data_IF_934268195240
#
_entry.id   IF_934268195240
#
_cell.length_a   1.000
_cell.length_b   1.000
_cell.length_c   1.000
_cell.angle_alpha   90.00
_cell.angle_beta   90.00
_cell.angle_gamma   90.00
#
_symmetry.space_group_name_H-M   'P 1'
#
loop_
_entity.id
_entity.type
_entity.pdbx_description
1 polymer ?
#
# COMPACT_ATOMS: atom_id res chain seq x y z
N UNK A 1 32.47 -68.79 18.27
CA UNK A 1 31.69 -67.83 17.58
C UNK A 1 30.11 -67.86 17.79
N UNK A 2 29.52 -67.73 19.23
CA UNK A 2 28.15 -67.89 19.51
C UNK A 2 27.73 -66.31 19.98
N UNK A 3 28.77 -65.24 20.24
CA UNK A 3 28.11 -63.82 20.49
C UNK A 3 27.76 -63.11 19.52
N UNK A 4 28.58 -63.15 18.54
CA UNK A 4 28.11 -62.01 17.59
C UNK A 4 26.75 -62.32 17.03
N UNK A 5 26.64 -63.45 16.84
CA UNK A 5 24.74 -63.95 16.10
C UNK A 5 23.95 -62.87 17.37
N UNK A 6 23.64 -63.09 18.57
CA UNK A 6 23.23 -62.56 19.14
C UNK A 6 23.17 -60.92 19.50
N UNK A 7 24.12 -60.96 19.38
CA UNK A 7 24.06 -58.93 19.18
C UNK A 7 23.59 -58.38 18.03
N UNK A 8 23.66 -58.98 17.10
CA UNK A 8 23.32 -58.27 15.28
C UNK A 8 21.37 -58.75 15.89
N UNK A 9 21.27 -59.69 16.09
CA UNK A 9 19.59 -60.19 15.69
C UNK A 9 18.65 -58.70 16.78
N UNK A 10 19.22 -58.36 17.86
CA UNK A 10 19.17 -57.95 18.67
C UNK A 10 19.13 -56.08 18.37
N UNK A 11 20.45 -55.59 17.46
CA UNK A 11 20.36 -54.74 17.07
C UNK A 11 19.23 -54.24 15.59
N UNK A 12 19.14 -55.26 15.13
CA UNK A 12 18.06 -55.45 14.03
C UNK A 12 16.71 -55.35 14.51
N UNK A 13 16.38 -55.69 15.90
CA UNK A 13 15.52 -55.12 15.93
C UNK A 13 14.72 -54.03 16.64
N UNK A 14 16.28 -53.50 17.29
CA UNK A 14 15.86 -52.03 17.83
C UNK A 14 15.83 -51.60 16.31
N UNK A 15 16.07 -51.78 15.49
CA UNK A 15 15.96 -50.49 14.49
C UNK A 15 14.82 -50.90 13.80
N UNK A 16 14.36 -51.81 13.86
CA UNK A 16 12.54 -52.17 12.93
C UNK A 16 11.62 -51.54 14.20
N UNK A 17 11.79 -51.39 15.54
CA UNK A 17 10.87 -50.56 16.19
C UNK A 17 10.97 -49.44 16.48
N UNK A 18 12.32 -48.39 16.03
CA UNK A 18 12.23 -47.15 15.75
C UNK A 18 11.62 -46.16 14.40
N UNK A 19 11.53 -47.21 13.52
CA UNK A 19 11.38 -46.75 11.77
C UNK A 19 9.42 -47.19 11.75
N UNK A 20 8.26 -47.28 12.83
CA UNK A 20 6.97 -47.99 13.18
C UNK A 20 5.83 -47.13 13.61
N UNK A 21 6.64 -45.48 13.19
CA UNK A 21 5.47 -44.72 13.73
C UNK A 21 5.34 -43.12 12.72
N UNK A 22 4.83 -43.62 11.48
CA UNK A 22 4.15 -43.21 10.53
C UNK A 22 2.58 -43.80 10.22
N UNK A 23 1.82 -42.93 10.07
CA UNK A 23 1.00 -43.52 9.31
C UNK A 23 -0.56 -43.75 9.85
N UNK A 24 -1.34 -42.94 10.87
CA UNK A 24 -2.49 -43.27 11.04
C UNK A 24 -3.39 -42.09 11.08
N UNK A 25 -4.13 -42.07 9.84
CA UNK A 25 -5.55 -41.35 9.23
C UNK A 25 -5.31 -39.69 10.18
N UNK A 26 -5.50 -38.98 9.27
CA UNK A 26 -6.85 -38.30 8.59
C UNK A 26 -7.70 -37.39 10.22
N UNK A 27 -7.51 -36.25 10.27
CA UNK A 27 -8.89 -35.36 10.47
C UNK A 27 -8.63 -34.50 9.17
N UNK A 28 -10.02 -34.48 8.72
CA UNK A 28 -10.64 -33.67 7.82
C UNK A 28 -10.53 -32.41 8.44
N UNK A 29 -9.76 -31.29 8.24
CA UNK A 29 -9.94 -29.82 8.90
C UNK A 29 -10.41 -29.29 7.65
N UNK A 30 -11.61 -28.62 7.96
CA UNK A 30 -12.63 -27.69 6.28
C UNK A 30 -11.81 -26.69 6.00
N UNK A 31 -12.00 -26.85 4.57
CA UNK A 31 -11.33 -26.34 3.84
C UNK A 31 -10.44 -24.90 3.82
N UNK A 32 -9.51 -24.71 3.87
CA UNK A 32 -8.46 -23.76 3.52
C UNK A 32 -9.31 -22.52 2.62
N UNK A 33 -10.24 -21.72 2.98
CA UNK A 33 -10.41 -20.51 2.01
C UNK A 33 -9.25 -20.47 0.74
N UNK A 34 -9.51 -20.56 -0.20
CA UNK A 34 -8.74 -20.16 -1.06
C UNK A 34 -8.83 -18.79 -1.92
N UNK A 35 -7.84 -18.20 -1.76
CA UNK A 35 -7.63 -16.62 -2.49
C UNK A 35 -8.93 -16.46 -3.34
N UNK A 36 -9.46 -15.69 -3.31
CA UNK A 36 -10.40 -15.58 -4.93
C UNK A 36 -9.78 -14.60 -5.84
N UNK A 37 -9.28 -15.73 -7.03
CA UNK A 37 -9.23 -15.50 -8.28
C UNK A 37 -10.17 -14.94 -8.68
N UNK A 38 -9.78 -13.87 -9.05
CA UNK A 38 -10.90 -12.64 -9.98
C UNK A 38 -11.78 -13.61 -10.86
N UNK A 39 -13.11 -12.93 -10.87
CA UNK A 39 -14.49 -13.27 -11.56
C UNK A 39 -14.23 -11.76 -12.16
N UNK A 40 -14.75 -11.88 -13.05
CA UNK A 40 -15.60 -10.54 -14.11
C UNK A 40 -16.93 -10.54 -14.14
N UNK A 41 -17.52 -9.44 -14.44
CA UNK A 41 -18.66 -9.10 -13.82
C UNK A 41 -19.89 -9.86 -14.56
N UNK A 42 -21.01 -10.55 -13.66
CA UNK A 42 -22.26 -11.31 -14.48
C UNK A 42 -23.25 -10.03 -13.96
N UNK A 43 -24.20 -9.86 -14.53
CA UNK A 43 -25.64 -8.29 -14.52
C UNK A 43 -26.26 -8.95 -13.87
N UNK A 44 -27.11 -8.23 -13.31
CA UNK A 44 -28.52 -8.99 -13.24
C UNK A 44 -28.81 -9.45 -11.78
N UNK A 45 -29.32 -8.26 -10.94
CA UNK A 45 -30.66 -8.20 -10.74
C UNK A 45 -30.91 -7.20 -9.24
N UNK A 46 -31.79 -5.81 -9.33
CA UNK A 46 -32.05 -5.09 -8.28
C UNK A 46 -33.87 -6.27 -7.62
N UNK A 47 -34.38 -5.95 -6.48
CA UNK A 47 -34.73 -5.09 -5.38
C UNK A 47 -34.16 -5.56 -4.17
N UNK A 48 -34.01 -4.56 -3.20
CA UNK A 48 -35.05 -3.94 -2.97
C UNK A 48 -34.84 -2.55 -1.78
N UNK A 49 -35.30 -1.80 -1.65
CA UNK A 49 -35.05 -0.42 -0.70
C UNK A 49 -35.55 -0.43 0.60
N UNK A 50 -34.98 -0.13 1.74
CA UNK A 50 -35.65 0.25 2.66
C UNK A 50 -35.03 1.06 3.17
N UNK A 51 -35.76 2.38 3.40
CA UNK A 51 -35.38 3.68 3.78
C UNK A 51 -35.33 3.69 5.51
N UNK A 52 -34.28 3.78 6.28
CA UNK A 52 -34.30 4.26 7.41
C UNK A 52 -33.55 5.62 7.79
N UNK A 53 -33.83 7.12 7.53
CA UNK A 53 -33.40 7.85 7.65
C UNK A 53 -33.12 8.25 8.98
N UNK A 54 -32.08 8.64 9.70
CA UNK A 54 -32.04 9.55 10.70
C UNK A 54 -30.67 10.80 10.21
N UNK A 55 -31.25 11.37 9.86
CA UNK A 55 -30.80 12.97 10.04
C UNK A 55 -29.55 13.33 11.10
N UNK A 56 -28.30 13.59 10.56
CA UNK A 56 -27.59 14.43 10.99
C UNK A 56 -26.96 15.66 10.74
N UNK A 57 -27.81 16.91 10.92
CA UNK A 57 -26.85 18.06 10.38
C UNK A 57 -25.67 18.03 10.87
N UNK A 58 -24.42 18.64 9.85
CA UNK A 58 -23.42 19.14 10.44
C UNK A 58 -23.57 20.64 11.09
N UNK A 59 -23.32 20.73 12.51
CA UNK A 59 -23.27 21.92 13.27
C UNK A 59 -21.30 22.49 12.51
N UNK A 60 -21.72 23.48 11.69
CA UNK A 60 -20.58 24.10 10.92
C UNK A 60 -20.15 25.47 12.74
N UNK A 61 -19.30 25.48 13.22
CA UNK A 61 -18.45 26.29 14.19
C UNK A 61 -17.74 27.27 13.59
N UNK A 62 -18.09 28.20 12.73
CA UNK A 62 -17.41 29.01 12.13
C UNK A 62 -16.86 30.13 13.36
N UNK A 63 -15.37 30.69 13.55
CA UNK A 63 -14.62 32.10 14.19
C UNK A 63 -14.91 31.97 15.44
N UNK A 64 -12.78 32.09 15.42
CA UNK A 64 -12.45 32.59 15.85
C UNK A 64 -10.52 33.47 15.67
N UNK A 65 -10.25 34.09 15.33
CA UNK A 65 -8.91 33.93 14.74
C UNK A 65 -9.02 35.35 16.06
N UNK A 66 -7.46 35.77 16.94
CA UNK A 66 -7.41 37.21 16.59
C UNK A 66 -5.51 36.79 16.55
N UNK A 67 -5.09 37.76 15.18
CA UNK A 67 -4.23 38.59 15.22
C UNK A 67 -4.07 39.86 15.77
N UNK A 68 -3.54 40.40 16.87
CA UNK A 68 -2.18 41.46 16.26
C UNK A 68 -0.45 41.34 17.20
N UNK A 69 0.09 41.35 16.59
CA UNK A 69 1.56 41.73 16.99
C UNK A 69 1.89 42.50 15.92
N UNK A 70 2.13 43.60 16.23
CA UNK A 70 3.15 45.26 15.64
C UNK A 70 4.43 44.62 15.80
N UNK A 71 4.91 45.04 14.57
CA UNK A 71 6.08 45.85 14.92
C UNK A 71 6.22 46.60 13.74
N UNK A 72 6.40 47.98 13.60
CA UNK A 72 7.68 48.81 12.70
C UNK A 72 8.52 49.49 13.93
N UNK A 73 9.43 50.13 13.82
CA UNK A 73 10.06 51.11 12.34
C UNK A 73 11.11 50.68 12.43
N UNK A 74 11.68 51.09 10.62
CA UNK A 74 12.70 52.84 10.72
C UNK A 74 13.47 52.62 9.23
N UNK A 75 13.18 54.25 8.68
CA UNK A 75 13.43 55.12 7.90
C UNK A 75 14.59 55.54 7.59
N UNK A 76 15.51 55.39 6.71
CA UNK A 76 16.20 56.47 6.58
C UNK A 76 16.13 57.11 5.60
N UNK A 77 15.93 58.32 5.89
CA UNK A 77 15.29 59.74 4.41
C UNK A 77 17.11 60.08 4.14
N UNK A 78 16.72 60.20 2.78
CA UNK A 78 18.01 61.21 1.79
C UNK A 78 17.35 61.52 0.75
N UNK A 79 16.42 63.24 1.04
CA UNK A 79 16.27 64.11 0.06
C UNK A 79 17.51 64.24 -1.24
N UNK A 80 17.44 64.62 -2.25
CA UNK A 80 17.33 66.05 -2.77
C UNK A 80 17.03 66.43 -3.70
N UNK A 81 16.55 67.20 -4.13
CA UNK A 81 15.59 68.06 -5.54
C UNK A 81 16.97 68.93 -6.06
N UNK A 82 16.02 69.46 -7.32
CA UNK A 82 16.29 68.87 -8.58
C UNK A 82 17.50 69.51 -9.65
N UNK A 83 16.58 68.74 -11.05
CA UNK A 83 16.93 70.13 -11.66
C UNK A 83 15.12 70.42 -13.03
N UNK A 84 15.32 71.09 -13.52
CA UNK A 84 14.21 72.08 -14.28
C UNK A 84 14.14 71.36 -15.91
N UNK A 85 13.23 70.94 -16.92
CA UNK A 85 13.20 71.39 -18.00
C UNK A 85 12.48 70.18 -18.94
N UNK A 86 11.93 69.62 -19.91
CA UNK A 86 10.38 70.45 -19.98
C UNK A 86 9.22 69.75 -20.20
N UNK A 87 7.80 70.39 -19.90
CA UNK A 87 6.88 69.62 -20.33
C UNK A 87 6.71 68.99 -22.16
N UNK A 88 6.38 67.69 -22.10
CA UNK A 88 5.63 67.17 -23.75
C UNK A 88 4.05 67.49 -23.44
N UNK A 89 3.60 68.27 -24.06
CA UNK A 89 1.80 68.45 -24.64
C UNK A 89 1.72 66.52 -24.92
N UNK A 90 0.76 66.33 -24.52
CA UNK A 90 0.17 65.21 -24.88
C UNK A 90 -1.25 65.59 -25.24
N UNK A 91 -1.56 65.62 -26.84
CA UNK A 91 -2.46 65.81 -27.46
C UNK A 91 -3.34 64.30 -27.11
N UNK A 92 -4.77 65.06 -26.65
CA UNK A 92 -5.64 63.88 -26.52
C UNK A 92 -6.32 63.18 -27.47
N UNK A 93 -5.85 61.89 -27.63
CA UNK A 93 -6.37 61.17 -29.15
C UNK A 93 -7.39 60.29 -27.98
N UNK A 94 -9.20 60.44 -29.18
CA UNK A 94 -9.88 59.65 -28.00
C UNK A 94 -9.33 58.21 -27.89
N UNK A 95 -9.47 57.75 -27.06
CA UNK A 95 -8.88 55.77 -26.72
C UNK A 95 -10.38 55.42 -26.53
N UNK A 96 -10.95 54.84 -28.08
CA UNK A 96 -12.41 54.15 -28.11
C UNK A 96 -12.05 52.74 -27.39
N UNK A 97 -12.64 52.80 -25.93
CA UNK A 97 -12.82 52.01 -25.14
C UNK A 97 -13.22 50.68 -25.52
N UNK A 98 -12.87 49.54 -25.25
CA UNK A 98 -13.64 48.42 -25.76
C UNK A 98 -14.80 48.08 -24.62
N UNK A 99 -15.92 47.64 -24.86
CA UNK A 99 -16.79 47.37 -24.08
C UNK A 99 -16.68 46.04 -23.61
N UNK A 100 -16.07 45.61 -22.74
CA UNK A 100 -16.04 44.26 -22.26
C UNK A 100 -17.18 43.73 -22.20
N UNK A 101 -18.00 43.05 -23.35
CA UNK A 101 -19.11 41.87 -22.58
C UNK A 101 -18.21 41.61 -21.89
N UNK A 102 -19.25 41.79 -20.38
CA UNK A 102 -19.11 40.45 -19.21
C UNK A 102 -20.14 39.20 -19.84
N UNK A 103 -19.80 38.59 -20.83
CA UNK A 103 -20.01 37.04 -21.16
C UNK A 103 -19.56 36.21 -19.93
N UNK A 104 -20.25 35.78 -19.03
CA UNK A 104 -20.30 34.95 -18.00
C UNK A 104 -19.57 33.80 -19.29
N UNK A 105 -17.87 33.14 -18.87
CA UNK A 105 -17.42 32.30 -19.33
C UNK A 105 -18.24 31.19 -18.77
N UNK A 106 -18.81 29.98 -19.60
CA UNK A 106 -18.93 28.81 -19.28
C UNK A 106 -17.99 27.68 -17.94
N UNK A 107 -18.10 27.56 -16.77
CA UNK A 107 -16.94 27.03 -15.99
C UNK A 107 -16.58 25.80 -16.52
N UNK A 108 -15.17 25.72 -16.94
CA UNK A 108 -13.93 24.94 -17.71
C UNK A 108 -13.98 23.42 -16.55
N UNK A 109 -14.92 22.67 -16.73
CA UNK A 109 -14.91 21.31 -16.23
C UNK A 109 -13.72 20.68 -16.48
N UNK A 110 -12.87 20.17 -15.92
CA UNK A 110 -11.75 19.60 -16.05
C UNK A 110 -12.54 18.07 -16.28
N UNK A 111 -11.97 17.55 -16.81
CA UNK A 111 -12.23 15.57 -16.21
C UNK A 111 -11.81 15.42 -15.24
N UNK A 112 -12.42 14.97 -14.17
CA UNK A 112 -12.21 14.27 -13.02
C UNK A 112 -11.70 13.32 -13.12
N UNK A 113 -10.46 12.41 -13.15
CA UNK A 113 -10.40 10.73 -13.39
C UNK A 113 -10.86 10.40 -12.04
N UNK A 114 -11.61 8.80 -12.32
CA UNK A 114 -11.59 8.53 -10.96
C UNK A 114 -11.18 7.93 -10.18
N UNK A 115 -10.84 7.98 -8.87
CA UNK A 115 -10.03 7.51 -7.98
C UNK A 115 -9.74 5.99 -8.09
N UNK A 116 -8.53 5.93 -7.82
CA UNK A 116 -8.26 4.53 -8.48
C UNK A 116 -8.54 4.12 -6.61
N UNK A 117 -8.69 2.79 -7.17
CA UNK A 117 -8.87 1.41 -5.97
C UNK A 117 -7.22 1.30 -5.11
N UNK A 118 -7.31 1.01 -4.33
CA UNK A 118 -6.17 0.31 -3.53
C UNK A 118 -5.20 -0.36 -4.13
N UNK A 119 -5.89 -1.38 -4.42
CA UNK A 119 -5.41 -2.37 -5.85
C UNK A 119 -4.52 -1.88 -6.56
N UNK A 120 -5.56 -0.71 -7.38
CA UNK A 120 -5.09 -0.28 -8.79
C UNK A 120 -3.81 0.56 -7.94
N UNK A 121 -3.56 1.32 -6.92
CA UNK A 121 -2.50 1.91 -6.58
C UNK A 121 -1.58 1.28 -6.38
N UNK A 122 -1.38 -0.09 -5.46
CA UNK A 122 -0.32 -0.98 -5.57
C UNK A 122 -0.10 -1.78 -6.57
N UNK A 123 -0.63 -2.46 -7.78
CA UNK A 123 -0.46 -2.40 -8.79
C UNK A 123 0.44 -1.20 -9.70
N UNK A 124 0.56 -0.04 -9.63
CA UNK A 124 0.89 0.86 -9.73
C UNK A 124 2.69 0.99 -9.62
N UNK A 125 2.55 0.40 -8.77
CA UNK A 125 3.92 0.02 -7.73
C UNK A 125 4.68 -1.26 -8.23
N UNK A 126 4.46 -1.71 -9.54
CA UNK A 126 4.87 -2.93 -9.55
C UNK A 126 4.98 -2.47 -11.10
N UNK A 127 6.55 -2.47 -11.45
CA UNK A 127 6.93 -2.27 -12.79
C UNK A 127 7.68 -3.83 -13.49
N UNK A 128 6.77 -3.99 -14.07
CA UNK A 128 7.39 -5.80 -15.05
C UNK A 128 7.02 -6.60 -14.58
N UNK A 129 5.54 -6.57 -13.62
CA UNK A 129 5.36 -7.84 -12.55
C UNK A 129 4.79 -9.11 -13.94
N UNK A 130 5.46 -9.95 -13.53
CA UNK A 130 5.52 -11.45 -13.92
C UNK A 130 5.40 -12.35 -12.75
N UNK A 131 3.78 -12.69 -12.85
CA UNK A 131 2.78 -13.93 -12.17
C UNK A 131 3.90 -15.02 -12.28
N UNK A 132 3.76 -15.98 -11.61
CA UNK A 132 4.06 -17.17 -11.43
C UNK A 132 3.26 -17.99 -11.99
N UNK A 133 3.15 -19.08 -12.69
CA UNK A 133 2.53 -20.22 -13.07
C UNK A 133 1.45 -20.91 -11.87
N UNK A 134 2.33 -20.62 -11.00
CA UNK A 134 1.82 -21.32 -9.76
C UNK A 134 3.05 -20.88 -8.49
N UNK A 135 2.70 -20.69 -7.16
CA UNK A 135 3.46 -20.24 -5.88
C UNK A 135 4.49 -20.81 -6.18
N UNK A 136 5.88 -20.35 -5.95
CA UNK A 136 7.31 -20.71 -5.65
C UNK A 136 7.89 -20.61 -4.45
N UNK A 137 8.53 -21.74 -4.14
CA UNK A 137 9.37 -21.60 -2.97
C UNK A 137 10.53 -21.29 -2.69
N UNK A 138 10.85 -20.01 -2.23
CA UNK A 138 12.00 -19.26 -1.56
C UNK A 138 12.24 -19.36 -0.71
N UNK A 139 13.43 -19.37 -0.14
CA UNK A 139 14.38 -19.14 1.32
C UNK A 139 14.91 -18.22 1.46
N UNK A 140 14.66 -17.88 2.70
CA UNK A 140 15.71 -16.45 3.06
C UNK A 140 16.79 -16.39 4.56
N UNK A 141 17.46 -16.11 4.32
CA UNK A 141 18.11 -15.64 5.80
C UNK A 141 18.06 -14.53 5.89
N UNK A 142 17.12 -14.28 7.20
CA UNK A 142 16.77 -12.70 7.43
C UNK A 142 16.55 -11.61 6.43
N UNK A 143 15.36 -11.71 6.00
CA UNK A 143 14.84 -10.86 4.93
C UNK A 143 13.82 -10.19 5.82
N UNK A 144 13.62 -8.73 5.51
CA UNK A 144 12.75 -7.71 5.64
C UNK A 144 11.41 -8.15 4.95
N UNK A 145 9.97 -8.51 5.35
CA UNK A 145 8.59 -8.45 4.70
C UNK A 145 8.04 -7.06 4.60
N UNK A 146 8.15 -6.30 3.38
CA UNK A 146 7.14 -5.07 3.58
C UNK A 146 5.73 -5.19 3.13
N UNK A 147 5.31 -3.90 3.50
CA UNK A 147 3.35 -4.45 3.03
C UNK A 147 3.60 -2.54 2.25
N UNK A 148 2.81 -2.45 1.11
CA UNK A 148 2.59 -1.56 0.82
C UNK A 148 0.99 -0.77 0.92
N UNK A 149 0.87 0.13 1.91
CA UNK A 149 -0.10 1.22 2.37
C UNK A 149 -1.10 1.97 1.47
N UNK A 150 -2.14 1.11 0.68
CA UNK A 150 -2.77 2.10 -0.58
C UNK A 150 -3.31 3.10 -0.08
N UNK A 151 -3.68 3.39 1.03
CA UNK A 151 -4.77 4.79 1.41
C UNK A 151 -3.06 5.61 1.73
N UNK A 152 -1.80 5.14 2.50
CA UNK A 152 -1.08 7.01 2.50
C UNK A 152 0.21 6.71 1.42
N UNK A 153 -0.16 5.38 0.77
CA UNK A 153 1.20 5.02 -0.10
C UNK A 153 2.50 5.16 0.42
N UNK A 154 2.79 4.35 1.20
CA UNK A 154 3.60 4.13 1.75
C UNK A 154 4.36 2.90 1.68
N UNK A 155 5.81 2.24 2.33
CA UNK A 155 6.07 0.52 1.97
C UNK A 155 6.74 0.83 3.99
N UNK A 156 6.11 0.04 4.07
CA UNK A 156 6.06 -0.35 5.98
C UNK A 156 6.35 -2.16 5.81
N UNK A 157 7.71 -1.63 6.77
CA UNK A 157 7.85 -3.36 7.32
C UNK A 157 7.18 -3.74 8.29
N UNK A 158 6.56 -5.39 7.91
CA UNK A 158 5.79 -5.77 9.03
C UNK A 158 6.49 -6.76 9.51
N UNK A 159 8.08 -6.96 9.53
CA UNK A 159 8.64 -7.35 10.29
C UNK A 159 10.36 -8.28 9.61
N UNK A 160 10.76 -9.02 10.27
CA UNK A 160 11.90 -9.65 9.63
C UNK A 160 11.70 -11.30 9.61
N UNK A 161 11.80 -11.97 8.09
CA UNK A 161 11.49 -13.77 7.89
C UNK A 161 12.90 -14.52 7.84
N UNK A 162 12.53 -15.55 7.90
CA UNK A 162 13.55 -16.50 8.13
C UNK A 162 13.08 -17.66 7.78
N UNK A 163 13.72 -18.74 7.15
CA UNK A 163 13.32 -19.83 6.52
C UNK A 163 12.79 -19.79 5.14
N UNK A 164 11.79 -20.87 4.65
CA UNK A 164 10.80 -20.68 3.26
C UNK A 164 9.64 -20.02 3.46
N UNK A 165 9.44 -19.48 2.30
CA UNK A 165 8.12 -18.51 2.17
C UNK A 165 7.80 -18.92 0.50
N UNK A 166 6.40 -18.39 0.49
CA UNK A 166 6.05 -18.66 -1.01
C UNK A 166 5.87 -17.39 -1.87
N UNK A 167 6.02 -17.18 -2.67
CA UNK A 167 6.39 -15.90 -3.96
C UNK A 167 5.44 -16.44 -5.03
N UNK A 168 4.55 -15.58 -5.24
CA UNK A 168 3.69 -15.29 -6.45
C UNK A 168 3.55 -14.35 -7.92
N UNK A 169 4.26 -13.72 -7.99
CA UNK A 169 5.18 -13.13 -8.36
C UNK A 169 6.37 -12.66 -8.55
N UNK A 170 6.90 -12.08 -9.60
CA UNK A 170 7.93 -10.90 -9.47
C UNK A 170 7.94 -9.96 -9.72
N UNK A 171 8.46 -8.94 -9.51
CA UNK A 171 8.45 -7.29 -10.16
C UNK A 171 9.69 -6.08 -9.39
N UNK A 172 10.01 -5.35 -10.18
CA UNK A 172 10.68 -4.27 -9.87
C UNK A 172 9.79 -2.82 -9.26
N UNK A 173 10.29 -2.84 -7.65
CA UNK A 173 9.19 -1.90 -6.83
C UNK A 173 9.41 -0.49 -7.75
N UNK A 174 8.47 0.43 -7.82
CA UNK A 174 8.52 1.25 -8.82
C UNK A 174 9.49 2.86 -8.17
N UNK A 175 9.68 3.19 -6.86
CA UNK A 175 9.74 4.00 -5.31
C UNK A 175 11.64 3.75 -5.95
N UNK A 176 12.19 2.99 -6.16
CA UNK A 176 13.56 2.18 -5.68
C UNK A 176 14.04 1.12 -6.62
N UNK A 177 13.81 0.82 -7.86
CA UNK A 177 13.95 0.41 -8.52
C UNK A 177 14.61 -0.88 -8.30
N UNK A 178 14.22 -1.31 -7.77
CA UNK A 178 14.67 -2.85 -6.85
C UNK A 178 13.97 -4.35 -7.21
N UNK A 179 14.43 -5.09 -7.69
CA UNK A 179 13.64 -6.30 -7.68
C UNK A 179 13.26 -6.67 -6.42
N UNK A 180 11.65 -7.62 -6.30
CA UNK A 180 11.26 -7.78 -5.42
C UNK A 180 10.22 -9.41 -5.91
N UNK A 181 10.37 -10.21 -4.81
CA UNK A 181 9.05 -10.87 -4.59
C UNK A 181 8.00 -10.45 -3.94
N UNK A 182 6.96 -10.96 -4.92
CA UNK A 182 5.48 -10.86 -4.06
C UNK A 182 5.17 -12.27 -3.27
N UNK A 183 4.58 -11.46 -2.10
CA UNK A 183 4.71 -12.99 -0.79
C UNK A 183 3.17 -12.32 -0.48
N UNK A 184 2.29 -13.54 -0.98
CA UNK A 184 1.47 -13.56 -0.08
C UNK A 184 1.59 -13.97 1.66
N UNK A 185 0.39 -13.30 2.74
CA UNK A 185 0.93 -12.44 3.79
C UNK A 185 -0.97 -13.14 4.52
N UNK A 186 -0.72 -13.94 5.24
CA UNK A 186 -1.85 -13.94 6.25
C UNK A 186 -1.91 -13.52 7.59
N UNK A 187 -2.71 -12.65 7.90
CA UNK A 187 -2.35 -11.61 8.87
C UNK A 187 -1.91 -12.34 10.12
N UNK A 188 -0.89 -12.18 11.01
CA UNK A 188 -0.82 -12.87 12.28
C UNK A 188 -0.61 -14.24 12.04
N UNK A 189 -0.38 -15.00 10.92
CA UNK A 189 -0.40 -16.68 10.66
C UNK A 189 0.84 -16.87 10.39
N UNK A 190 1.03 -16.36 9.04
CA UNK A 190 2.62 -16.28 8.43
C UNK A 190 3.96 -16.04 8.38
N UNK A 191 4.18 -17.36 8.19
CA UNK A 191 6.17 -16.50 8.47
C UNK A 191 6.95 -16.02 10.15
N UNK A 192 6.39 -16.65 10.75
CA UNK A 192 6.29 -16.27 12.34
C UNK A 192 6.35 -14.83 13.05
N UNK A 193 5.53 -14.03 11.95
CA UNK A 193 5.12 -12.97 12.36
C UNK A 193 4.05 -12.54 12.78
N UNK A 194 3.76 -13.25 14.11
CA UNK A 194 2.47 -13.67 14.79
C UNK A 194 1.90 -12.21 15.92
N UNK A 195 2.83 -10.99 15.86
CA UNK A 195 2.70 -9.56 16.72
C UNK A 195 2.79 -8.49 16.38
N UNK A 196 1.83 -8.23 14.97
CA UNK A 196 1.69 -6.88 14.32
C UNK A 196 1.50 -6.15 15.59
N UNK A 197 1.77 -4.91 15.44
CA UNK A 197 1.26 -3.73 15.97
C UNK A 197 -0.51 -3.60 15.90
N UNK A 198 -1.15 -3.33 16.92
CA UNK A 198 -2.75 -2.84 17.05
C UNK A 198 -3.04 -1.62 15.87
N UNK A 199 -2.14 -0.76 15.96
CA UNK A 199 -1.87 0.51 15.28
C UNK A 199 -1.64 -0.11 13.34
N UNK A 200 -0.94 -1.30 13.51
CA UNK A 200 -0.65 -1.50 12.04
C UNK A 200 -2.03 -2.24 11.19
N UNK A 201 -2.49 -3.40 11.94
CA UNK A 201 -3.97 -3.83 12.32
C UNK A 201 -5.23 -3.38 11.87
N UNK A 202 -5.36 -2.02 12.36
CA UNK A 202 -6.38 -0.79 11.99
C UNK A 202 -5.96 -0.52 10.91
N UNK A 203 -4.64 -0.18 10.53
CA UNK A 203 -4.65 0.71 8.84
C UNK A 203 -4.21 -0.53 8.15
N UNK A 204 -4.64 -1.59 8.33
CA UNK A 204 -4.67 -2.80 7.22
C UNK A 204 -6.02 -2.97 6.91
N UNK A 205 -7.05 -2.93 8.14
CA UNK A 205 -8.01 -3.11 8.01
C UNK A 205 -9.00 -1.64 7.64
N UNK A 206 -8.50 -0.13 7.62
CA UNK A 206 -9.30 0.68 7.40
C UNK A 206 -8.55 0.69 5.60
N UNK A 207 -7.64 0.25 5.58
CA UNK A 207 -7.26 -0.28 3.73
C UNK A 207 -8.31 -1.08 3.51
N UNK A 208 -9.04 -2.45 4.08
CA UNK A 208 -9.82 -3.28 3.58
C UNK A 208 -9.90 -4.57 3.36
N UNK A 209 -7.93 -4.90 4.10
CA UNK A 209 -8.07 -6.02 4.31
C UNK A 209 -8.74 -6.88 5.34
N UNK A 210 -8.75 -8.10 5.46
CA UNK A 210 -9.05 -8.45 6.92
C UNK A 210 -7.92 -9.53 7.03
N UNK A 211 -7.70 -10.62 6.22
CA UNK A 211 -7.12 -12.21 7.03
C UNK A 211 -5.69 -12.24 5.97
N UNK A 212 -5.91 -11.92 4.59
CA UNK A 212 -5.07 -11.63 3.38
C UNK A 212 -4.32 -10.22 2.93
N UNK A 213 -3.19 -10.01 3.13
CA UNK A 213 -2.66 -8.78 2.13
C UNK A 213 -1.46 -9.31 1.34
N UNK A 214 -1.21 -8.64 0.04
CA UNK A 214 0.06 -8.83 -0.50
C UNK A 214 1.07 -8.23 -0.03
N UNK A 215 2.47 -8.66 0.13
CA UNK A 215 3.34 -8.18 0.40
C UNK A 215 4.70 -8.50 -0.49
N UNK A 216 5.80 -8.18 -0.21
CA UNK A 216 6.90 -8.30 -0.78
C UNK A 216 8.31 -8.49 -0.22
N UNK A 217 8.98 -9.38 -0.79
CA UNK A 217 10.60 -9.41 -0.04
C UNK A 217 11.83 -8.80 -1.39
N UNK A 218 12.35 -7.75 -1.12
CA UNK A 218 13.51 -7.58 -1.67
C UNK A 218 14.45 -8.80 -1.83
N UNK A 219 14.54 -9.16 -3.56
CA UNK A 219 15.82 -9.95 -4.08
C UNK A 219 16.94 -9.41 -3.71
N UNK A 220 17.64 -10.30 -2.75
CA UNK A 220 19.00 -10.21 -2.38
C UNK A 220 19.90 -11.02 -2.21
N UNK A 221 21.22 -11.15 -1.71
CA UNK A 221 22.22 -12.22 -1.72
C UNK A 221 21.48 -13.06 -0.44
N UNK A 222 20.71 -12.80 0.03
CA UNK A 222 20.25 -13.82 1.33
C UNK A 222 19.10 -14.91 0.67
N UNK A 223 18.45 -14.30 -0.46
CA UNK A 223 17.08 -14.72 -1.00
C UNK A 223 17.56 -15.38 -2.01
N UNK A 224 16.86 -16.86 -1.88
CA UNK A 224 17.28 -18.25 -2.60
C UNK A 224 16.12 -18.94 -3.07
N UNK A 225 16.08 -19.51 -4.61
CA UNK A 225 15.28 -20.12 -4.74
C UNK A 225 15.60 -21.57 -4.55
N UNK A 226 14.35 -22.22 -4.25
CA UNK A 226 14.47 -23.92 -3.85
C UNK A 226 14.28 -24.93 -4.86
#
# INVERSE_FOLDING_TARGET
MKGGFRVFILLCTVVMLLTGCMEALQTEGPPAAAPPAAVAPTLSALPQATEVGLELTPTVTANLAPDPATAAPTVPTLTPEPPTLPEPSVTSVPTLRPTVASGSLPPLMLPTRSPLSNEERWRQQQLDRQPFEAPVVFSTVNSELWWFDPVHQQSVILGQINGSFLAQAEFTLRSQGIPALEVPYQIEVSYGLTSLSPALLERMHLAGYTDWIETYVFVTSSVSRR
#
